data_IF_054682023058
#
_entry.id   IF_054682023058
#
_cell.length_a   1.000
_cell.length_b   1.000
_cell.length_c   1.000
_cell.angle_alpha   90.00
_cell.angle_beta   90.00
_cell.angle_gamma   90.00
#
_symmetry.space_group_name_H-M   'P 1'
#
loop_
_entity.id
_entity.type
_entity.pdbx_description
1 polymer ?
#
# COMPACT_ATOMS: atom_id res chain seq x y z
N UNK A 1 8.06 -20.56 3.69
CA UNK A 1 7.20 -19.94 4.30
C UNK A 1 6.74 -18.30 3.53
N UNK A 2 6.01 -18.01 3.31
CA UNK A 2 5.50 -16.43 3.31
C UNK A 2 4.83 -15.72 3.91
N UNK A 3 5.08 -15.04 4.52
CA UNK A 3 4.36 -13.99 5.27
C UNK A 3 4.00 -12.62 4.36
N UNK A 4 2.90 -12.08 4.25
CA UNK A 4 2.15 -11.14 3.77
C UNK A 4 2.44 -9.79 4.82
N UNK A 5 3.23 -9.00 4.79
CA UNK A 5 3.39 -7.49 5.96
C UNK A 5 2.74 -6.62 4.74
N UNK A 6 3.05 -5.26 4.41
CA UNK A 6 2.69 -4.67 3.51
C UNK A 6 4.27 -3.34 3.72
N UNK A 7 3.81 -2.25 2.72
CA UNK A 7 4.77 -1.25 2.97
C UNK A 7 4.29 -0.67 4.13
N UNK A 8 3.20 -0.62 4.17
CA UNK A 8 2.55 -0.26 5.55
C UNK A 8 3.39 -0.50 6.72
N UNK A 9 3.87 -1.71 6.94
CA UNK A 9 5.09 -2.56 7.56
C UNK A 9 6.42 -1.90 7.82
N UNK A 10 6.57 -0.83 7.02
CA UNK A 10 7.83 -0.05 7.21
C UNK A 10 7.84 1.54 6.94
N UNK A 11 6.55 1.99 6.67
CA UNK A 11 6.02 3.39 6.53
C UNK A 11 4.97 3.53 7.71
N UNK A 12 4.50 4.80 8.34
CA UNK A 12 3.46 4.51 8.64
C UNK A 12 2.56 6.23 8.08
N UNK A 13 1.31 6.23 8.30
CA UNK A 13 0.21 7.44 7.64
C UNK A 13 -0.15 7.30 8.81
N UNK A 14 -1.17 8.37 8.67
CA UNK A 14 -1.93 9.06 10.04
C UNK A 14 -3.43 8.49 9.65
N UNK A 15 -4.45 7.93 10.40
CA UNK A 15 -5.44 7.02 10.60
C UNK A 15 -5.21 5.58 10.23
N UNK A 16 -4.44 5.14 10.44
CA UNK A 16 -4.28 3.60 10.26
C UNK A 16 -3.22 2.99 11.54
N UNK A 17 -3.62 3.55 12.11
CA UNK A 17 -2.53 3.00 13.52
C UNK A 17 -2.59 1.66 13.90
N UNK A 18 -4.35 1.07 13.91
CA UNK A 18 -3.59 -0.51 14.09
C UNK A 18 -3.61 -1.28 12.80
N UNK A 19 -3.76 -0.74 11.72
CA UNK A 19 -3.49 -1.33 10.40
C UNK A 19 -1.79 -1.65 10.54
N UNK A 20 -0.89 -0.40 10.80
CA UNK A 20 0.30 -0.23 11.08
C UNK A 20 0.81 -1.29 11.84
N UNK A 21 0.50 -1.36 12.71
CA UNK A 21 0.71 -1.76 14.25
C UNK A 21 1.05 -4.02 13.74
N UNK A 22 0.17 -4.17 13.11
CA UNK A 22 -0.30 -5.39 12.78
C UNK A 22 0.65 -5.82 11.41
N UNK A 23 0.96 -4.92 10.42
CA UNK A 23 2.08 -5.09 9.60
C UNK A 23 3.43 -5.12 10.31
N UNK A 24 3.73 -4.18 10.98
CA UNK A 24 5.18 -4.13 11.81
C UNK A 24 5.20 -5.41 12.74
N UNK A 25 4.06 -5.88 13.36
CA UNK A 25 4.43 -7.09 14.27
C UNK A 25 4.44 -8.28 12.72
N UNK A 26 3.91 -8.17 11.49
CA UNK A 26 4.33 -9.40 10.83
C UNK A 26 5.60 -9.43 10.20
N UNK A 27 5.95 -7.85 10.33
CA UNK A 27 7.58 -8.04 9.43
C UNK A 27 8.71 -8.34 10.99
N UNK A 28 8.00 -8.06 12.17
CA UNK A 28 8.93 -8.10 12.92
C UNK A 28 9.39 -9.96 13.37
N UNK A 29 8.09 -10.43 13.20
CA UNK A 29 8.06 -11.50 13.21
C UNK A 29 8.51 -12.45 12.55
N UNK A 30 8.22 -12.05 11.18
CA UNK A 30 9.06 -12.55 9.71
C UNK A 30 10.78 -12.46 10.25
N UNK A 31 10.98 -11.46 10.25
CA UNK A 31 12.51 -11.03 10.12
C UNK A 31 13.32 -11.68 11.75
N UNK A 32 12.88 -11.78 12.36
CA UNK A 32 13.01 -12.89 13.77
C UNK A 32 13.16 -14.02 13.23
N UNK A 33 12.11 -14.63 12.72
CA UNK A 33 12.05 -15.99 11.94
C UNK A 33 12.84 -16.58 11.10
N UNK A 34 13.14 -15.71 10.50
CA UNK A 34 14.02 -15.53 8.96
C UNK A 34 15.99 -16.44 10.07
N UNK A 35 15.92 -15.42 11.01
CA UNK A 35 17.15 -15.73 11.67
C UNK A 35 17.29 -16.90 12.55
N UNK A 36 16.24 -17.25 13.32
CA UNK A 36 15.89 -18.79 13.88
C UNK A 36 16.06 -19.37 13.08
N UNK A 37 15.85 -19.70 11.95
CA UNK A 37 15.62 -20.49 11.00
C UNK A 37 16.76 -20.89 10.09
N UNK A 38 18.16 -19.95 10.29
CA UNK A 38 19.29 -19.52 9.46
C UNK A 38 19.98 -21.15 9.57
N UNK A 39 20.24 -22.02 8.45
CA UNK A 39 20.65 -23.28 8.37
C UNK A 39 19.86 -24.09 8.42
N UNK A 40 18.71 -24.30 8.35
CA UNK A 40 17.70 -25.07 8.12
C UNK A 40 17.53 -25.10 6.45
N UNK A 41 16.58 -25.78 5.90
CA UNK A 41 16.32 -26.53 4.73
C UNK A 41 14.84 -25.62 4.28
N UNK A 42 14.30 -24.67 5.26
CA UNK A 42 13.00 -23.67 5.37
C UNK A 42 13.54 -22.37 4.81
N UNK A 43 13.09 -21.93 3.55
CA UNK A 43 13.07 -20.57 3.06
C UNK A 43 11.93 -19.77 3.69
N UNK A 44 12.49 -18.70 4.20
CA UNK A 44 11.25 -17.94 4.61
C UNK A 44 11.36 -16.32 3.91
N UNK A 45 10.06 -15.93 3.43
CA UNK A 45 10.07 -14.61 2.90
C UNK A 45 8.69 -13.63 3.43
N UNK A 46 9.46 -12.52 3.61
CA UNK A 46 8.21 -11.56 3.86
C UNK A 46 8.21 -10.25 2.61
N UNK A 47 6.78 -10.83 2.28
CA UNK A 47 6.01 -9.95 0.85
C UNK A 47 6.00 -8.47 1.20
N UNK A 48 6.15 -7.53 0.68
CA UNK A 48 5.78 -5.89 1.26
C UNK A 48 5.30 -5.53 -0.02
N UNK A 49 3.78 -5.71 -0.22
CA UNK A 49 3.01 -5.01 -1.27
C UNK A 49 2.70 -3.57 -1.08
N UNK A 50 3.11 -2.77 -2.21
CA UNK A 50 2.52 -1.45 -2.27
C UNK A 50 0.98 -1.40 -2.72
N UNK A 51 0.67 -0.85 -3.78
CA UNK A 51 -0.73 -0.44 -4.27
C UNK A 51 -0.92 -1.40 -5.29
N UNK A 52 -1.54 -2.53 -4.49
CA UNK A 52 -2.11 -3.63 -5.50
C UNK A 52 -3.64 -3.36 -5.80
N UNK A 53 -4.11 -3.37 -7.08
CA UNK A 53 -5.88 -3.55 -7.15
C UNK A 53 -6.76 -4.46 -7.00
N UNK A 54 -6.57 -4.99 -5.43
CA UNK A 54 -7.57 -6.07 -5.10
C UNK A 54 -8.79 -5.21 -4.34
N UNK A 55 -9.95 -6.17 -3.96
CA UNK A 55 -11.13 -5.79 -3.52
C UNK A 55 -10.84 -4.94 -1.65
N UNK A 56 -9.77 -5.34 -1.62
CA UNK A 56 -9.50 -5.37 -0.10
C UNK A 56 -9.66 -3.63 0.38
N UNK A 57 -9.49 -2.99 -0.38
CA UNK A 57 -10.57 -1.29 0.25
C UNK A 57 -11.94 -1.41 0.21
N UNK A 58 -12.94 -2.04 -0.73
CA UNK A 58 -14.24 -2.40 -0.50
C UNK A 58 -14.40 -3.29 0.37
N UNK A 59 -13.57 -4.28 0.67
CA UNK A 59 -14.46 -5.60 1.46
C UNK A 59 -13.59 -5.33 2.63
N UNK A 60 -12.64 -3.75 2.94
CA UNK A 60 -12.49 -3.42 4.45
C UNK A 60 -14.07 -2.85 5.44
N UNK A 61 -14.29 -3.99 6.31
CA UNK A 61 -14.84 -3.12 7.13
C UNK A 61 -14.65 -2.47 8.33
N UNK A 62 -14.90 -1.52 8.57
CA UNK A 62 -14.29 -0.16 9.41
C UNK A 62 -14.99 -0.07 10.59
N UNK A 63 -14.93 -0.38 11.63
CA UNK A 63 -15.09 -0.80 12.93
C UNK A 63 -15.74 0.10 13.26
N UNK A 64 -17.55 -0.23 13.45
CA UNK A 64 -18.43 1.06 13.84
C UNK A 64 -18.18 1.21 14.83
N UNK A 65 -17.02 1.13 16.06
CA UNK A 65 -16.43 1.77 16.86
C UNK A 65 -15.40 3.17 16.64
N UNK A 66 -15.07 2.98 16.23
CA UNK A 66 -14.07 4.21 15.61
C UNK A 66 -15.01 5.54 14.40
N UNK A 67 -16.24 5.01 14.40
CA UNK A 67 -17.16 5.64 13.78
C UNK A 67 -18.37 6.45 13.79
N UNK A 68 -18.32 6.31 14.97
CA UNK A 68 -19.52 6.72 16.01
C UNK A 68 -19.30 7.99 16.53
N UNK A 69 -18.42 9.08 15.76
CA UNK A 69 -18.35 10.03 15.32
C UNK A 69 -18.89 10.32 14.08
N UNK A 70 -19.98 10.75 14.24
CA UNK A 70 -20.93 10.99 12.60
C UNK A 70 -19.83 11.28 11.63
N UNK A 71 -19.48 10.43 10.53
CA UNK A 71 -18.44 10.37 9.52
C UNK A 71 -19.39 10.63 8.36
N UNK A 72 -19.94 12.08 8.84
CA UNK A 72 -20.72 12.37 7.15
C UNK A 72 -19.45 12.92 6.64
N UNK A 73 -18.28 12.65 6.95
CA UNK A 73 -17.01 13.65 5.82
C UNK A 73 -16.81 12.47 5.25
N UNK A 74 -17.03 11.49 4.99
CA UNK A 74 -16.45 10.65 3.67
C UNK A 74 -14.85 9.97 4.33
N UNK A 75 -14.50 9.17 2.83
CA UNK A 75 -12.86 8.76 3.39
C UNK A 75 -11.75 9.86 3.46
N UNK A 76 -11.10 9.58 4.69
CA UNK A 76 -10.45 10.88 4.55
C UNK A 76 -8.80 10.43 4.10
N UNK A 77 -8.01 11.48 3.41
CA UNK A 77 -6.74 11.37 3.03
C UNK A 77 -5.99 11.11 3.52
N UNK A 78 -4.43 11.08 2.86
CA UNK A 78 -3.54 10.99 3.81
C UNK A 78 -3.24 12.34 4.82
N UNK A 79 -3.66 13.31 4.44
CA UNK A 79 -3.43 14.85 4.98
C UNK A 79 -4.55 14.78 6.32
N UNK A 80 -5.63 13.75 6.35
CA UNK A 80 -6.42 13.85 7.53
C UNK A 80 -7.81 14.70 7.23
N UNK A 81 -8.11 14.66 5.59
CA UNK A 81 -9.08 15.79 4.98
C UNK A 81 -9.92 15.18 4.21
N UNK A 82 -11.21 14.86 3.87
CA UNK A 82 -11.90 14.49 3.17
C UNK A 82 -11.59 14.37 1.66
N UNK A 83 -11.33 13.19 1.13
CA UNK A 83 -10.99 13.12 -0.15
C UNK A 83 -12.23 13.22 -1.13
N UNK A 84 -12.01 14.39 -2.35
CA UNK A 84 -12.97 15.32 -2.92
C UNK A 84 -12.54 14.91 -4.21
N UNK A 85 -13.68 14.73 -4.96
CA UNK A 85 -14.15 14.18 -6.78
C UNK A 85 -13.20 15.79 -7.30
N UNK A 86 -12.90 15.75 -8.77
CA UNK A 86 -12.37 16.98 -9.11
C UNK A 86 -13.57 18.00 -9.35
N UNK A 87 -14.75 17.55 -9.28
CA UNK A 87 -15.94 18.54 -8.81
C UNK A 87 -16.27 19.37 -6.99
N UNK A 88 -15.18 18.87 -6.40
CA UNK A 88 -15.20 19.24 -5.08
C UNK A 88 -16.45 18.34 -3.95
N UNK A 89 -17.09 17.18 -4.72
CA UNK A 89 -17.78 16.21 -3.69
C UNK A 89 -16.96 15.38 -2.94
N UNK A 90 -17.77 15.27 -1.90
CA UNK A 90 -17.21 13.89 -1.25
C UNK A 90 -17.33 12.37 -1.98
N UNK A 91 -16.21 11.95 -1.73
CA UNK A 91 -15.97 10.80 -2.26
C UNK A 91 -16.61 9.60 -1.43
N UNK A 92 -17.40 8.68 -2.08
CA UNK A 92 -18.18 7.46 -0.96
C UNK A 92 -17.19 6.59 -1.13
N UNK A 93 -17.17 5.76 -0.15
CA UNK A 93 -16.05 4.97 0.88
C UNK A 93 -16.28 3.39 -0.47
N UNK A 94 -17.39 3.51 -0.95
CA UNK A 94 -17.60 2.21 -1.84
C UNK A 94 -16.68 2.64 -3.49
N UNK A 95 -17.01 3.96 -3.60
CA UNK A 95 -16.22 4.77 -4.98
C UNK A 95 -15.09 4.72 -4.54
N UNK A 96 -14.44 5.17 -3.45
CA UNK A 96 -12.52 5.20 -2.96
C UNK A 96 -12.15 3.75 -3.27
N UNK A 97 -13.16 2.86 -2.80
CA UNK A 97 -12.76 1.62 -2.85
C UNK A 97 -12.73 1.26 -4.52
N UNK A 98 -13.08 1.22 -4.65
CA UNK A 98 -13.57 1.24 -6.37
C UNK A 98 -11.77 1.85 -7.45
N UNK A 99 -11.52 2.86 -6.76
CA UNK A 99 -10.53 3.44 -7.81
C UNK A 99 -9.42 3.60 -7.03
N UNK A 100 -8.96 2.76 -5.34
CA UNK A 100 -8.11 2.36 -5.28
C UNK A 100 -7.71 1.04 -5.77
N UNK A 101 -8.81 0.09 -6.14
CA UNK A 101 -9.01 -0.83 -7.16
C UNK A 101 -7.97 -1.02 -7.93
N UNK A 102 -8.75 0.13 -8.90
CA UNK A 102 -8.81 0.57 -10.44
C UNK A 102 -6.80 1.05 -10.78
N UNK A 103 -6.98 1.85 -9.69
CA UNK A 103 -5.65 2.57 -9.75
C UNK A 103 -4.04 1.61 -9.68
N UNK A 104 -4.79 0.57 -8.99
CA UNK A 104 -3.40 -0.44 -8.45
C UNK A 104 -2.91 -1.30 -9.55
N UNK A 105 -1.93 -2.07 -8.77
CA UNK A 105 -1.22 -2.71 -9.75
C UNK A 105 -1.89 -4.09 -9.98
N UNK A 106 -2.35 -4.37 -11.18
CA UNK A 106 -2.52 -6.26 -11.73
C UNK A 106 -2.17 -7.20 -10.68
N UNK A 107 -3.44 -7.80 -10.15
CA UNK A 107 -2.73 -8.89 -8.78
C UNK A 107 -1.82 -10.06 -9.17
N UNK A 108 -2.04 -10.46 -10.74
CA UNK A 108 -1.48 -11.70 -11.22
C UNK A 108 0.12 -10.98 -11.63
N UNK A 109 -0.03 -9.63 -12.25
CA UNK A 109 1.71 -9.26 -12.21
C UNK A 109 2.48 -8.86 -10.46
N UNK A 110 1.18 -8.82 -9.98
CA UNK A 110 1.88 -8.67 -8.35
C UNK A 110 2.41 -10.36 -7.91
N UNK A 111 1.54 -11.27 -8.15
CA UNK A 111 1.93 -12.72 -7.56
C UNK A 111 2.84 -12.93 -8.26
N UNK A 112 3.49 -12.76 -9.60
CA UNK A 112 4.56 -12.99 -10.21
C UNK A 112 6.13 -12.46 -9.92
N UNK A 113 5.78 -11.10 -9.46
CA UNK A 113 6.97 -10.65 -8.86
C UNK A 113 6.81 -11.56 -7.57
N UNK A 114 6.10 -11.41 -6.82
CA UNK A 114 6.27 -12.89 -5.27
C UNK A 114 6.81 -14.13 -5.63
N UNK A 115 6.34 -14.64 -6.50
CA UNK A 115 6.49 -15.90 -7.17
C UNK A 115 8.42 -15.72 -7.78
N UNK A 116 8.67 -14.95 -9.08
CA UNK A 116 10.22 -14.21 -8.93
C UNK A 116 11.05 -14.32 -7.54
N UNK A 117 10.45 -13.57 -6.43
CA UNK A 117 11.09 -13.41 -5.27
C UNK A 117 11.67 -14.07 -4.50
N UNK A 118 10.30 -15.20 -4.53
CA UNK A 118 10.69 -16.71 -4.01
C UNK A 118 11.83 -17.70 -4.39
N UNK A 119 11.49 -17.92 -5.08
CA UNK A 119 12.48 -18.11 -6.36
C UNK A 119 14.06 -18.05 -6.16
N UNK A 120 14.14 -16.70 -6.26
CA UNK A 120 15.20 -16.16 -6.12
C UNK A 120 15.91 -15.98 -4.32
N UNK A 121 15.19 -16.69 -3.51
CA UNK A 121 15.59 -16.67 -2.11
C UNK A 121 15.41 -15.66 -1.30
N UNK A 122 14.63 -14.59 -1.82
CA UNK A 122 14.68 -12.87 -1.51
C UNK A 122 14.19 -13.18 0.09
N UNK A 123 14.82 -12.97 0.77
CA UNK A 123 14.17 -12.50 2.34
C UNK A 123 13.30 -11.59 2.58
N UNK A 124 13.76 -10.36 1.28
CA UNK A 124 12.19 -9.11 1.63
C UNK A 124 12.07 -8.92 -0.38
N UNK A 125 10.56 -9.61 -0.13
CA UNK A 125 9.94 -9.24 -1.66
C UNK A 125 9.32 -7.81 -1.52
N UNK A 126 9.53 -6.55 -2.07
CA UNK A 126 8.99 -5.94 -2.54
C UNK A 126 7.97 -5.50 -3.88
N UNK A 127 7.19 -5.39 -3.61
CA UNK A 127 5.61 -5.66 -4.58
C UNK A 127 5.39 -4.22 -5.20
N UNK A 128 5.73 -3.60 -6.50
CA UNK A 128 5.94 -2.49 -6.85
C UNK A 128 7.01 -1.75 -6.78
N UNK A 129 7.00 -0.03 -7.37
CA UNK A 129 7.73 0.32 -7.82
C UNK A 129 7.74 1.35 -6.45
N UNK A 130 6.59 1.82 -6.41
CA UNK A 130 5.90 2.57 -5.14
C UNK A 130 6.45 2.32 -3.49
N UNK A 131 6.59 0.22 -3.60
CA UNK A 131 6.83 0.15 -2.20
C UNK A 131 8.07 -0.02 -2.32
N UNK A 132 8.87 0.30 -2.96
CA UNK A 132 10.76 0.21 -3.19
C UNK A 132 10.71 1.77 -3.29
N UNK A 133 10.42 2.59 -3.43
CA UNK A 133 10.51 4.03 -3.24
C UNK A 133 10.11 4.29 -2.17
N UNK A 134 8.69 3.96 -1.10
CA UNK A 134 8.69 4.54 -0.03
C UNK A 134 9.35 3.98 1.07
N UNK A 135 10.39 2.79 1.01
CA UNK A 135 11.45 1.74 1.68
C UNK A 135 12.60 2.62 1.74
N UNK A 136 12.46 2.91 0.45
CA UNK A 136 13.77 3.65 0.12
C UNK A 136 14.14 5.03 0.75
N UNK A 137 12.82 5.97 0.98
CA UNK A 137 12.48 7.38 1.31
C UNK A 137 12.63 7.16 2.76
N UNK A 138 11.98 6.32 3.50
CA UNK A 138 12.10 6.14 4.86
C UNK A 138 13.40 5.20 5.66
N UNK A 139 14.22 4.91 5.02
CA UNK A 139 15.36 4.51 5.06
C UNK A 139 16.61 5.83 5.32
N UNK A 140 16.07 6.41 3.95
CA UNK A 140 17.00 7.50 4.14
C UNK A 140 16.92 9.31 4.82
N UNK A 141 15.05 9.27 5.19
CA UNK A 141 14.57 10.44 5.86
C UNK A 141 14.14 9.76 6.69
N UNK A 142 14.09 9.09 8.10
CA UNK A 142 13.48 8.56 8.48
C UNK A 142 12.11 9.26 9.61
N UNK A 143 12.95 10.64 9.14
CA UNK A 143 11.70 11.40 10.70
C UNK A 143 11.25 12.35 9.22
N UNK A 144 11.30 12.13 7.78
CA UNK A 144 10.80 12.96 7.24
C UNK A 144 10.24 12.47 5.83
N UNK A 145 10.44 11.11 5.94
CA UNK A 145 9.73 10.51 4.48
C UNK A 145 8.23 10.68 4.39
N UNK A 146 7.55 11.15 5.31
CA UNK A 146 5.81 11.76 5.14
C UNK A 146 5.96 12.93 4.12
N UNK A 147 7.40 13.52 4.30
CA UNK A 147 6.73 15.34 3.55
C UNK A 147 7.79 15.12 2.15
N UNK A 148 8.28 13.94 2.00
CA UNK A 148 8.67 13.72 0.44
C UNK A 148 7.72 12.43 -0.35
N UNK A 149 6.93 12.05 0.67
CA UNK A 149 6.21 10.89 0.14
C UNK A 149 5.09 11.67 -0.84
N UNK A 150 4.14 12.60 -1.25
CA UNK A 150 4.09 12.99 -2.96
C UNK A 150 5.14 12.63 -3.43
N UNK A 151 6.38 13.51 -3.26
CA UNK A 151 6.61 13.33 -4.24
C UNK A 151 7.22 11.91 -4.94
N UNK A 152 7.97 11.03 -3.92
CA UNK A 152 8.20 9.23 -4.23
C UNK A 152 7.01 8.79 -5.02
N UNK A 153 5.65 9.36 -4.56
CA UNK A 153 4.20 8.66 -5.54
C UNK A 153 4.34 9.43 -6.14
N UNK A 154 4.61 10.66 -6.79
CA UNK A 154 4.80 10.85 -8.24
C UNK A 154 5.89 10.21 -9.07
N UNK A 155 7.14 10.35 -8.38
CA UNK A 155 7.92 9.50 -9.13
C UNK A 155 8.03 7.75 -9.85
N UNK A 156 7.23 7.26 -8.59
CA UNK A 156 6.22 5.64 -8.53
C UNK A 156 5.44 5.72 -10.08
N UNK A 157 4.52 7.09 -10.34
CA UNK A 157 3.83 7.03 -11.32
C UNK A 157 4.28 7.21 -12.65
N UNK A 158 5.72 8.20 -12.70
CA UNK A 158 6.28 8.59 -13.72
C UNK A 158 6.65 6.84 -14.43
N UNK A 159 8.06 6.49 -13.40
CA UNK A 159 8.34 4.97 -13.88
C UNK A 159 7.27 3.94 -13.96
N UNK A 160 6.08 4.31 -14.07
CA UNK A 160 4.91 2.96 -14.28
C UNK A 160 4.05 3.52 -15.51
N UNK A 161 4.52 4.08 -16.58
CA UNK A 161 3.68 4.75 -17.61
C UNK A 161 1.96 3.98 -17.81
N UNK A 162 1.81 2.56 -17.47
CA UNK A 162 0.78 1.85 -17.71
C UNK A 162 -0.01 2.32 -16.57
N UNK A 163 0.46 2.55 -15.07
CA UNK A 163 -0.56 3.11 -14.30
C UNK A 163 -0.98 4.76 -14.59
N UNK A 164 0.11 5.87 -15.03
CA UNK A 164 -0.42 6.45 -15.36
C UNK A 164 -1.06 7.30 -16.54
N UNK A 165 -1.23 5.87 -17.32
CA UNK A 165 -2.29 5.84 -18.72
C UNK A 165 -3.81 5.70 -17.70
N UNK A 166 -3.50 4.51 -17.01
CA UNK A 166 -4.86 4.36 -16.02
C UNK A 166 -5.44 5.67 -15.49
N UNK A 167 -4.50 6.36 -14.92
CA UNK A 167 -4.61 7.58 -13.47
C UNK A 167 -5.62 8.58 -14.85
N UNK A 168 -4.62 8.82 -15.73
CA UNK A 168 -4.99 9.89 -16.93
C UNK A 168 -6.32 9.56 -17.42
N UNK A 169 -6.45 8.45 -18.10
CA UNK A 169 -7.94 8.14 -18.41
C UNK A 169 -8.87 7.69 -17.51
N UNK A 170 -8.41 7.48 -16.13
CA UNK A 170 -9.60 8.07 -15.03
C UNK A 170 -10.18 9.70 -14.66
N UNK A 171 -9.15 10.18 -14.65
CA UNK A 171 -9.53 11.52 -14.37
C UNK A 171 -10.12 12.24 -16.25
N UNK A 172 -10.14 11.36 -17.91
CA UNK A 172 -10.63 12.00 -18.64
C UNK A 172 -12.31 11.26 -18.59
N UNK A 173 -12.34 10.36 -18.39
CA UNK A 173 -13.65 9.93 -18.53
C UNK A 173 -14.50 10.52 -17.40
N UNK A 174 -14.39 11.05 -15.91
CA UNK A 174 -15.13 12.25 -15.37
C UNK A 174 -15.17 13.36 -15.87
N UNK A 175 -14.48 13.76 -17.06
CA UNK A 175 -14.83 15.02 -17.71
C UNK A 175 -15.82 15.22 -18.95
N UNK A 176 -16.46 13.99 -19.21
CA UNK A 176 -17.17 13.68 -20.67
C UNK A 176 -18.67 13.38 -19.73
#
# INVERSE_FOLDING_TARGET
LVNTSSIFGIITTPNNTVYHASKFAVRGFTESLIKEMEGSNTQIHCVYPGHIGTNIAINAKFGDQIVKGENKDGILGLDGEPIKDLKGEKVSEEEAGVRFRDAGMDPDKAAKIILRGIKKNKKRIFVGIDSKLMELSQRLFPDSYLKIMPITLFLGLLFSPHRLKKVINLAIKKKA
#
